data_IF_553148606942
#
_entry.id   IF_553148606942
#
_cell.length_a   1.000
_cell.length_b   1.000
_cell.length_c   1.000
_cell.angle_alpha   90.00
_cell.angle_beta   90.00
_cell.angle_gamma   90.00
#
_symmetry.space_group_name_H-M   'P 1'
#
loop_
_entity.id
_entity.type
_entity.pdbx_description
1 polymer ?
#
# COMPACT_ATOMS: atom_id res chain seq x y z
N UNK A 1 -13.10 -8.74 -18.97
CA UNK A 1 -11.71 -9.83 -18.89
C UNK A 1 -12.48 -11.52 -19.31
N UNK A 2 -13.52 -11.20 -20.01
CA UNK A 2 -13.87 -12.16 -20.81
C UNK A 2 -13.56 -12.36 -22.39
N UNK A 3 -13.50 -10.85 -22.77
CA UNK A 3 -13.38 -10.68 -24.25
C UNK A 3 -11.43 -10.43 -24.24
N UNK A 4 -10.88 -10.78 -23.14
CA UNK A 4 -9.05 -10.88 -23.71
C UNK A 4 -8.82 -12.21 -23.02
N UNK A 5 -9.46 -13.21 -22.41
CA UNK A 5 -9.42 -14.36 -22.05
C UNK A 5 -9.73 -15.20 -23.55
N UNK A 6 -10.57 -14.58 -24.45
CA UNK A 6 -10.79 -14.99 -25.36
C UNK A 6 -10.50 -14.77 -26.59
N UNK A 7 -9.80 -13.62 -26.28
CA UNK A 7 -8.46 -13.32 -27.52
C UNK A 7 -7.40 -14.35 -27.46
N UNK A 8 -6.77 -14.20 -25.95
CA UNK A 8 -5.99 -15.03 -25.54
C UNK A 8 -5.79 -16.58 -26.06
N UNK A 9 -7.17 -17.07 -25.86
CA UNK A 9 -7.73 -18.54 -26.16
C UNK A 9 -7.29 -18.77 -27.63
N UNK A 10 -7.45 -17.72 -28.63
CA UNK A 10 -7.62 -17.73 -29.68
C UNK A 10 -6.17 -17.68 -30.87
N UNK A 11 -4.94 -16.98 -29.42
CA UNK A 11 -4.22 -16.82 -29.85
C UNK A 11 -3.15 -18.11 -29.56
N UNK A 12 -3.46 -19.17 -28.57
CA UNK A 12 -2.81 -20.05 -28.16
C UNK A 12 -3.25 -21.38 -29.37
N UNK A 13 -4.61 -21.53 -29.80
CA UNK A 13 -4.55 -22.29 -31.04
C UNK A 13 -4.07 -22.40 -32.09
N UNK A 14 -3.50 -21.02 -32.54
CA UNK A 14 -2.62 -20.52 -33.61
C UNK A 14 -1.55 -20.89 -33.94
N UNK A 15 -0.51 -21.51 -32.95
CA UNK A 15 0.54 -22.35 -32.41
C UNK A 15 1.45 -21.88 -31.63
N UNK A 16 2.82 -22.89 -31.32
CA UNK A 16 3.22 -22.61 -30.53
C UNK A 16 3.00 -21.46 -29.05
N UNK A 17 4.00 -21.62 -27.89
CA UNK A 17 3.50 -20.46 -27.16
C UNK A 17 4.77 -19.92 -27.52
N UNK A 18 5.11 -18.60 -27.13
CA UNK A 18 5.84 -17.24 -27.19
C UNK A 18 5.98 -16.64 -25.59
N UNK A 19 7.05 -16.50 -24.64
CA UNK A 19 7.23 -15.82 -23.69
C UNK A 19 6.40 -14.16 -23.62
N UNK A 20 5.79 -14.07 -24.74
CA UNK A 20 4.96 -12.98 -24.32
C UNK A 20 3.55 -13.60 -24.25
N UNK A 21 3.33 -14.42 -25.30
CA UNK A 21 2.11 -15.13 -24.84
C UNK A 21 2.17 -15.77 -22.92
N UNK A 22 2.78 -16.22 -22.60
CA UNK A 22 2.83 -16.76 -21.07
C UNK A 22 2.66 -15.17 -20.60
N UNK A 23 3.79 -13.69 -20.75
CA UNK A 23 3.26 -12.71 -20.21
C UNK A 23 1.88 -12.91 -19.83
N UNK A 24 1.45 -12.12 -20.98
CA UNK A 24 -0.30 -11.40 -21.52
C UNK A 24 -1.07 -12.64 -20.45
N UNK A 25 -0.94 -14.08 -20.59
CA UNK A 25 -1.73 -14.82 -19.68
C UNK A 25 -1.84 -14.59 -18.23
N UNK A 26 -0.43 -14.27 -17.90
CA UNK A 26 -0.07 -14.26 -16.25
C UNK A 26 -0.58 -13.13 -16.07
N UNK A 27 -0.03 -11.78 -16.78
CA UNK A 27 -1.16 -10.42 -16.22
C UNK A 27 -2.62 -10.25 -16.07
N UNK A 28 -3.19 -11.23 -17.15
CA UNK A 28 -4.74 -11.33 -17.29
C UNK A 28 -5.13 -12.32 -15.79
N UNK A 29 -4.33 -13.28 -15.72
CA UNK A 29 -4.95 -13.78 -14.27
C UNK A 29 -4.77 -12.84 -13.19
N UNK A 30 -3.51 -12.15 -13.01
CA UNK A 30 -3.08 -11.50 -12.12
C UNK A 30 -3.96 -10.17 -11.63
N UNK A 31 -4.74 -9.61 -13.27
CA UNK A 31 -5.88 -9.10 -12.99
C UNK A 31 -7.27 -9.65 -12.78
N UNK A 32 -7.34 -10.67 -12.78
CA UNK A 32 -8.52 -11.38 -12.66
C UNK A 32 -9.01 -11.67 -10.74
N UNK A 33 -7.02 -11.22 -9.63
CA UNK A 33 -6.95 -12.06 -8.71
C UNK A 33 -6.53 -13.23 -8.66
N UNK A 34 -5.84 -13.93 -9.75
CA UNK A 34 -5.95 -15.59 -9.96
C UNK A 34 -4.06 -15.58 -10.27
N UNK A 35 -3.52 -15.55 -8.72
CA UNK A 35 -2.00 -15.11 -8.85
C UNK A 35 -1.59 -16.36 -8.45
N UNK A 36 -1.98 -17.26 -8.04
CA UNK A 36 -1.43 -18.87 -8.08
C UNK A 36 -1.16 -19.12 -9.48
N UNK A 37 -2.14 -19.28 -10.10
CA UNK A 37 -2.07 -19.52 -11.90
C UNK A 37 -1.16 -18.58 -12.55
N UNK A 38 -1.07 -17.29 -12.43
CA UNK A 38 -0.28 -16.64 -12.94
C UNK A 38 0.92 -16.65 -12.60
N UNK A 39 1.69 -16.52 -11.14
CA UNK A 39 2.97 -17.30 -10.95
C UNK A 39 3.75 -18.67 -10.95
N UNK A 40 2.37 -19.16 -11.53
CA UNK A 40 2.47 -20.93 -11.77
C UNK A 40 2.81 -21.42 -13.36
N UNK A 41 2.33 -20.08 -13.97
CA UNK A 41 2.57 -20.14 -15.38
C UNK A 41 3.69 -19.32 -16.37
N UNK A 42 3.85 -18.23 -15.01
CA UNK A 42 5.82 -17.87 -15.44
C UNK A 42 6.53 -18.42 -14.84
N UNK A 43 6.50 -19.62 -13.90
CA UNK A 43 7.96 -20.48 -13.49
C UNK A 43 7.82 -21.49 -14.14
N UNK A 44 6.78 -22.03 -15.01
CA UNK A 44 6.84 -23.01 -16.68
C UNK A 44 7.30 -22.48 -17.57
N UNK A 45 7.13 -20.97 -17.72
CA UNK A 45 7.15 -20.42 -18.64
C UNK A 45 8.94 -20.03 -18.78
N UNK A 46 9.36 -19.78 -17.50
CA UNK A 46 10.86 -19.61 -17.33
C UNK A 46 11.68 -21.12 -17.74
N UNK A 47 11.18 -22.41 -17.50
CA UNK A 47 11.31 -23.45 -17.94
C UNK A 47 12.04 -23.71 -19.84
N UNK A 48 10.32 -23.23 -19.93
CA UNK A 48 10.98 -23.22 -21.44
C UNK A 48 11.48 -21.73 -22.13
N UNK A 49 11.37 -20.79 -21.55
CA UNK A 49 12.38 -19.40 -22.22
C UNK A 49 13.51 -19.03 -21.04
N UNK A 50 14.14 -19.86 -20.79
CA UNK A 50 15.48 -19.71 -19.99
C UNK A 50 15.99 -18.92 -20.21
N UNK A 51 16.50 -17.34 -19.27
CA UNK A 51 17.18 -16.14 -19.25
C UNK A 51 15.94 -15.15 -20.08
N UNK A 52 14.92 -15.37 -20.08
CA UNK A 52 13.74 -14.40 -20.81
C UNK A 52 13.71 -13.37 -19.55
N UNK A 53 14.23 -11.82 -19.68
CA UNK A 53 14.68 -10.98 -18.56
C UNK A 53 13.16 -10.67 -17.89
N UNK A 54 11.88 -10.12 -19.10
CA UNK A 54 10.74 -9.48 -19.11
C UNK A 54 9.94 -10.57 -18.28
N UNK A 55 9.95 -11.84 -18.94
CA UNK A 55 9.32 -12.80 -18.24
C UNK A 55 9.43 -13.40 -16.74
N UNK A 56 10.97 -13.34 -16.58
CA UNK A 56 11.02 -12.81 -14.81
C UNK A 56 10.78 -11.68 -14.49
N UNK A 57 11.27 -10.69 -15.17
CA UNK A 57 10.61 -9.84 -14.48
C UNK A 57 8.74 -9.29 -14.00
N UNK A 58 7.87 -9.61 -15.02
CA UNK A 58 6.99 -10.21 -14.55
C UNK A 58 6.48 -10.96 -13.49
N UNK A 59 7.28 -12.05 -12.96
CA UNK A 59 7.24 -13.22 -11.83
C UNK A 59 7.84 -12.18 -10.52
N UNK A 60 8.56 -11.57 -10.66
CA UNK A 60 9.14 -10.72 -9.53
C UNK A 60 7.69 -9.78 -8.46
N UNK A 61 7.07 -9.25 -10.46
CA UNK A 61 5.69 -8.36 -9.65
C UNK A 61 4.56 -8.86 -9.42
N UNK A 62 4.52 -10.34 -9.83
CA UNK A 62 3.16 -11.19 -9.09
C UNK A 62 3.80 -11.63 -7.85
N UNK A 63 4.96 -11.91 -7.67
CA UNK A 63 4.98 -12.14 -6.59
C UNK A 63 5.22 -11.30 -4.97
N UNK A 64 5.64 -10.10 -5.75
CA UNK A 64 5.14 -8.83 -4.87
C UNK A 64 3.57 -8.66 -4.72
N UNK A 65 2.83 -8.36 -5.79
CA UNK A 65 1.34 -8.43 -5.26
C UNK A 65 0.81 -9.64 -4.34
N UNK A 66 1.47 -10.93 -4.82
CA UNK A 66 1.13 -11.82 -4.02
C UNK A 66 1.66 -11.94 -2.09
N UNK A 67 2.36 -11.02 -2.08
CA UNK A 67 3.03 -10.85 -0.92
C UNK A 67 4.66 -11.49 -0.29
N UNK A 68 4.66 -11.99 -1.85
CA UNK A 68 5.86 -12.85 -1.38
C UNK A 68 7.24 -12.18 -2.00
N UNK A 69 7.62 -11.24 -1.04
CA UNK A 69 8.45 -10.18 -0.97
C UNK A 69 9.68 -10.47 -1.42
N UNK A 70 10.38 -11.86 -0.78
CA UNK A 70 11.59 -12.13 -0.50
C UNK A 70 11.76 -12.92 -2.22
N UNK A 71 11.12 -13.79 -2.88
CA UNK A 71 10.93 -14.41 -3.75
C UNK A 71 11.10 -13.33 -5.17
N UNK A 72 9.68 -12.27 -5.16
CA UNK A 72 10.24 -11.13 -5.52
C UNK A 72 11.52 -10.31 -6.03
N UNK A 73 11.84 -10.50 -5.03
CA UNK A 73 13.39 -9.63 -4.93
C UNK A 73 14.64 -10.23 -5.78
N UNK A 74 14.10 -11.35 -4.88
CA UNK A 74 15.19 -12.50 -5.92
C UNK A 74 15.09 -12.56 -7.59
N UNK A 75 13.51 -12.42 -8.20
CA UNK A 75 13.66 -12.72 -9.16
C UNK A 75 13.82 -11.29 -9.97
N UNK A 76 13.49 -10.13 -9.65
CA UNK A 76 13.97 -8.93 -9.85
C UNK A 76 15.79 -8.75 -9.48
N UNK A 77 16.16 -9.16 -8.85
CA UNK A 77 17.83 -9.00 -8.68
C UNK A 77 18.47 -10.08 -9.60
N UNK A 78 18.01 -11.36 -10.10
CA UNK A 78 18.52 -12.08 -11.26
C UNK A 78 17.90 -11.65 -12.62
N UNK A 79 17.00 -10.77 -13.06
CA UNK A 79 16.52 -10.18 -13.99
C UNK A 79 16.97 -8.52 -14.37
N UNK A 80 17.76 -7.90 -13.29
CA UNK A 80 18.71 -6.98 -13.46
C UNK A 80 20.04 -7.22 -13.85
N UNK A 81 20.85 -8.95 -13.06
CA UNK A 81 21.97 -9.14 -13.95
C UNK A 81 21.84 -9.39 -15.18
N UNK A 82 20.83 -9.70 -15.95
CA UNK A 82 21.21 -10.00 -17.51
C UNK A 82 20.54 -8.77 -18.09
N UNK A 83 19.89 -7.99 -17.60
CA UNK A 83 19.61 -6.39 -18.33
C UNK A 83 19.94 -5.38 -17.52
N UNK A 84 20.35 -4.54 -18.21
CA UNK A 84 20.53 -2.81 -17.42
C UNK A 84 18.79 -2.42 -17.91
N UNK A 85 18.25 -1.71 -17.45
CA UNK A 85 16.87 -1.44 -17.10
C UNK A 85 16.73 -0.70 -15.62
N UNK A 86 16.54 0.33 -16.01
CA UNK A 86 15.55 1.69 -15.37
C UNK A 86 15.03 1.81 -14.30
N UNK A 87 13.61 1.14 -14.99
CA UNK A 87 12.26 0.66 -14.26
C UNK A 87 12.21 -0.57 -13.46
N UNK A 88 13.32 -1.61 -14.13
CA UNK A 88 13.61 -2.80 -13.24
C UNK A 88 14.72 -2.35 -12.14
N UNK A 89 15.27 -1.08 -12.25
CA UNK A 89 16.31 -1.04 -11.02
C UNK A 89 15.39 -0.20 -9.86
N UNK A 90 15.00 0.66 -10.48
CA UNK A 90 13.73 1.76 -9.93
C UNK A 90 13.11 0.64 -8.99
N UNK A 91 12.05 -0.70 -9.31
CA UNK A 91 11.28 -1.33 -8.87
C UNK A 91 11.63 -2.05 -8.01
N UNK A 92 13.23 -2.86 -8.25
CA UNK A 92 14.25 -3.60 -7.39
C UNK A 92 14.23 -2.44 -5.87
N UNK A 93 14.66 -1.62 -6.39
CA UNK A 93 15.01 -0.59 -5.01
C UNK A 93 13.69 -0.42 -4.06
N UNK A 94 12.63 0.33 -4.76
CA UNK A 94 11.30 0.58 -4.15
C UNK A 94 10.66 -1.30 -3.20
N UNK A 95 11.12 -2.50 -3.85
CA UNK A 95 11.01 -3.92 -3.40
C UNK A 95 11.90 -3.62 -1.90
N UNK A 96 12.99 -3.34 -2.17
CA UNK A 96 14.23 -3.11 -0.89
C UNK A 96 13.93 -2.27 0.21
N UNK A 97 13.22 -1.50 -0.59
CA UNK A 97 12.45 -0.19 0.83
C UNK A 97 11.47 -0.58 1.65
N UNK A 98 10.48 -1.30 0.77
CA UNK A 98 9.64 -2.19 1.75
C UNK A 98 9.72 -3.04 2.29
N UNK A 99 10.70 -3.64 2.29
CA UNK A 99 11.57 -4.43 2.78
C UNK A 99 12.57 -4.06 4.20
N UNK A 100 12.33 -2.72 4.52
CA UNK A 100 12.88 -2.11 5.26
C UNK A 100 14.82 -2.82 5.20
N UNK A 101 15.40 -2.41 4.15
CA UNK A 101 16.74 -2.88 3.04
C UNK A 101 17.26 -1.09 2.58
N UNK A 102 17.03 -0.20 3.07
CA UNK A 102 17.53 1.09 2.76
C UNK A 102 19.03 1.41 2.31
N UNK A 103 19.88 0.07 2.79
CA UNK A 103 21.28 0.46 2.56
C UNK A 103 21.21 -0.09 1.04
N UNK A 104 21.13 -1.29 0.88
CA UNK A 104 20.86 -1.65 -0.49
C UNK A 104 20.05 -1.28 -1.64
N UNK A 105 18.56 -0.24 -1.27
CA UNK A 105 18.20 0.05 -1.47
C UNK A 105 18.80 1.26 -2.28
N UNK A 106 19.53 1.97 -1.47
CA UNK A 106 20.32 3.86 -1.90
C UNK A 106 21.73 2.87 -2.52
N UNK A 107 22.41 2.02 -3.09
CA UNK A 107 23.65 1.46 -3.15
C UNK A 107 22.66 1.17 -5.17
N UNK A 108 21.55 0.37 -5.17
CA UNK A 108 20.88 0.24 -6.61
C UNK A 108 20.53 1.19 -7.05
N UNK A 109 19.87 2.44 -6.25
CA UNK A 109 19.26 4.02 -6.78
C UNK A 109 20.87 4.63 -7.26
N UNK A 110 21.77 4.66 -6.65
CA UNK A 110 23.33 5.05 -7.09
C UNK A 110 23.87 4.76 -8.32
N UNK A 111 23.62 3.38 -8.70
CA UNK A 111 23.70 2.47 -9.89
C UNK A 111 23.01 3.37 -10.85
N UNK A 112 21.86 4.01 -10.77
CA UNK A 112 21.07 4.11 -11.74
C UNK A 112 22.04 5.86 -12.05
N UNK A 113 22.69 6.05 -12.52
CA UNK A 113 23.39 7.31 -13.15
C UNK A 113 23.55 7.21 -14.45
N UNK A 114 22.77 7.98 -15.82
CA UNK A 114 23.20 8.37 -16.95
C UNK A 114 23.00 9.44 -17.41
N UNK A 115 23.68 10.31 -17.92
CA UNK A 115 23.14 11.81 -18.66
C UNK A 115 21.62 11.56 -19.36
N UNK A 116 21.29 10.57 -19.81
CA UNK A 116 20.12 10.65 -20.78
C UNK A 116 18.74 10.04 -19.99
N UNK A 117 18.63 9.97 -18.70
CA UNK A 117 17.64 9.94 -17.92
C UNK A 117 16.66 11.19 -18.21
N UNK A 118 15.72 10.85 -18.64
CA UNK A 118 14.33 11.84 -18.79
C UNK A 118 14.15 12.43 -17.29
N UNK A 119 13.81 14.13 -17.10
CA UNK A 119 12.94 14.83 -15.58
C UNK A 119 12.53 13.98 -14.74
N UNK A 120 11.62 13.75 -15.58
CA UNK A 120 10.81 12.62 -15.13
C UNK A 120 11.19 11.15 -14.22
N UNK A 121 11.72 10.89 -14.64
CA UNK A 121 12.90 9.62 -14.25
C UNK A 121 13.67 10.00 -12.86
N UNK A 122 14.06 10.74 -13.30
CA UNK A 122 15.06 12.12 -12.16
C UNK A 122 14.62 12.15 -11.03
N UNK A 123 13.21 12.52 -10.98
CA UNK A 123 12.31 13.23 -10.61
C UNK A 123 11.88 11.82 -9.41
N UNK A 124 11.47 10.75 -10.12
CA UNK A 124 10.82 9.64 -9.63
C UNK A 124 12.23 9.16 -8.61
N UNK A 125 13.34 9.10 -8.83
CA UNK A 125 14.72 8.47 -8.51
C UNK A 125 14.94 9.48 -7.49
N UNK A 126 15.49 10.63 -7.38
CA UNK A 126 14.94 11.58 -6.51
C UNK A 126 14.66 11.36 -5.27
N UNK A 127 12.86 11.22 -5.48
CA UNK A 127 11.52 10.52 -4.60
C UNK A 127 12.31 9.57 -3.70
N UNK A 128 12.90 7.87 -3.95
CA UNK A 128 13.38 7.07 -3.89
C UNK A 128 14.54 7.11 -2.96
N UNK A 129 15.51 8.07 -3.37
CA UNK A 129 16.67 8.13 -2.79
C UNK A 129 16.22 8.81 -1.51
N UNK A 130 15.68 9.94 -1.42
CA UNK A 130 15.29 10.92 -0.34
C UNK A 130 14.91 10.32 0.81
N UNK A 131 13.94 8.69 0.64
CA UNK A 131 13.42 8.11 1.61
C UNK A 131 14.65 7.42 2.29
N UNK A 132 15.61 6.57 1.04
CA UNK A 132 16.42 5.67 1.01
C UNK A 132 17.27 6.83 2.43
N UNK A 133 17.85 7.47 2.10
CA UNK A 133 18.81 8.88 3.17
C UNK A 133 17.80 8.90 4.54
N UNK A 134 16.88 9.21 4.48
CA UNK A 134 16.15 9.22 5.59
C UNK A 134 16.13 8.26 6.09
N UNK A 135 15.81 7.10 6.25
CA UNK A 135 15.72 5.65 6.69
C UNK A 135 17.15 5.23 7.21
N UNK A 136 18.01 5.80 6.45
CA UNK A 136 19.38 5.80 7.02
C UNK A 136 19.59 6.67 8.27
N UNK A 137 19.23 7.77 8.10
CA UNK A 137 19.57 8.66 9.68
C UNK A 137 20.36 9.89 8.84
N UNK A 138 20.11 10.01 7.07
CA UNK A 138 21.48 10.96 6.35
C UNK A 138 20.35 11.86 6.05
N UNK A 139 19.73 12.88 7.07
CA UNK A 139 18.74 13.92 6.89
C UNK A 139 19.32 14.38 5.71
N UNK A 140 20.44 15.13 5.90
CA UNK A 140 21.08 16.17 4.58
C UNK A 140 21.23 15.85 3.54
N UNK A 141 21.14 14.65 3.21
CA UNK A 141 20.73 13.94 2.02
C UNK A 141 19.35 13.93 1.85
N UNK A 142 18.64 13.36 2.67
CA UNK A 142 16.67 13.32 2.46
C UNK A 142 16.21 14.62 1.84
N UNK A 143 16.94 15.65 2.38
CA UNK A 143 16.90 16.87 2.02
C UNK A 143 17.05 17.01 0.81
N UNK A 144 18.06 16.64 0.46
CA UNK A 144 18.62 17.48 -0.59
C UNK A 144 18.20 16.61 -1.77
N UNK A 145 17.81 15.59 -1.30
CA UNK A 145 17.24 14.47 -3.12
C UNK A 145 15.32 14.79 -2.52
N UNK A 146 15.05 15.27 -1.35
CA UNK A 146 13.82 15.36 -1.54
C UNK A 146 13.72 17.16 -2.36
N UNK A 147 14.26 18.06 -2.46
CA UNK A 147 14.46 19.56 -3.07
C UNK A 147 14.50 19.43 -4.46
N UNK A 148 14.76 18.37 -4.88
CA UNK A 148 15.15 17.34 -6.57
C UNK A 148 13.66 16.98 -7.31
N UNK A 149 12.98 16.76 -6.23
CA UNK A 149 11.26 15.81 -6.73
C UNK A 149 10.57 17.12 -7.54
N UNK A 150 10.51 18.45 -7.05
CA UNK A 150 9.61 19.30 -7.46
C UNK A 150 8.63 19.58 -7.32
N UNK A 151 7.86 18.49 -6.44
CA UNK A 151 6.42 18.95 -6.24
C UNK A 151 5.95 19.17 -4.75
N UNK A 152 4.41 19.30 -4.13
CA UNK A 152 3.84 20.08 -3.29
C UNK A 152 4.86 19.26 -2.18
N UNK A 153 4.29 18.06 -2.06
CA UNK A 153 4.72 17.02 -1.11
C UNK A 153 5.87 16.84 -0.58
N UNK A 154 6.74 17.06 -1.55
CA UNK A 154 8.13 17.20 -1.29
C UNK A 154 8.51 18.12 -0.89
N UNK A 155 8.18 18.96 -1.48
CA UNK A 155 8.80 20.58 -0.73
C UNK A 155 8.33 20.93 0.49
N UNK A 156 7.47 20.57 1.08
CA UNK A 156 6.79 20.42 2.15
C UNK A 156 7.48 19.49 3.60
N UNK A 157 7.90 18.40 2.70
CA UNK A 157 8.53 17.44 3.37
C UNK A 157 9.91 18.16 3.76
N UNK A 158 11.10 18.18 2.88
CA UNK A 158 11.84 18.91 2.93
C UNK A 158 12.11 19.96 3.68
N UNK A 159 10.99 20.81 3.82
CA UNK A 159 10.77 22.45 4.74
C UNK A 159 10.67 21.76 5.96
N UNK A 160 10.21 20.94 6.39
CA UNK A 160 9.80 19.98 7.65
C UNK A 160 11.53 19.49 8.61
N UNK A 161 11.79 19.02 7.21
CA UNK A 161 13.16 17.97 7.31
C UNK A 161 14.29 19.39 7.88
N UNK A 162 14.22 20.82 7.50
CA UNK A 162 14.68 21.75 7.61
C UNK A 162 15.04 22.25 9.34
N UNK A 163 13.74 21.33 9.81
CA UNK A 163 13.24 21.98 11.31
C UNK A 163 11.87 21.24 11.91
N UNK A 164 12.60 19.99 12.03
CA UNK A 164 11.17 19.01 12.41
C UNK A 164 10.78 19.95 13.53
N UNK A 165 9.47 19.58 13.70
CA UNK A 165 8.88 19.73 14.70
C UNK A 165 8.69 18.34 16.16
N UNK A 166 9.17 17.39 15.96
CA UNK A 166 9.18 16.28 16.64
C UNK A 166 10.79 15.14 16.14
N UNK A 167 10.84 14.37 16.62
CA UNK A 167 11.43 13.27 16.00
C UNK A 167 10.64 11.69 16.12
N UNK A 168 9.76 11.66 16.48
CA UNK A 168 9.28 10.51 16.85
C UNK A 168 8.84 10.29 15.82
N UNK A 169 8.81 8.51 15.40
CA UNK A 169 8.12 7.98 14.26
C UNK A 169 7.80 6.14 14.97
N UNK A 170 6.68 6.23 14.68
CA UNK A 170 5.52 4.64 14.87
C UNK A 170 5.15 4.27 13.54
N UNK A 171 5.59 2.66 13.54
CA UNK A 171 5.24 2.20 12.66
C UNK A 171 4.72 0.72 12.81
N UNK A 172 3.35 0.51 12.83
CA UNK A 172 2.88 -1.06 13.15
C UNK A 172 2.75 -1.98 12.09
N UNK A 173 3.43 -2.94 12.57
CA UNK A 173 3.99 -4.07 11.84
C UNK A 173 2.50 -4.53 10.57
N UNK A 174 1.53 -3.89 10.63
CA UNK A 174 0.66 -4.00 9.46
C UNK A 174 0.71 -4.73 8.26
N UNK A 175 0.62 -5.91 7.86
CA UNK A 175 0.63 -6.62 6.13
C UNK A 175 -0.33 -5.97 5.75
N UNK A 176 0.44 -6.31 3.96
CA UNK A 176 -0.32 -6.09 2.65
C UNK A 176 -0.88 -7.27 2.60
N UNK A 177 -2.48 -6.91 2.58
CA UNK A 177 -3.32 -7.76 1.86
C UNK A 177 -4.15 -6.88 1.09
N UNK A 178 -4.23 -7.71 0.04
CA UNK A 178 -4.42 -6.78 -1.74
C UNK A 178 -5.65 -7.29 -1.76
N UNK A 179 -6.24 -6.00 -2.32
CA UNK A 179 -7.74 -6.37 -2.52
C UNK A 179 -8.02 -6.54 -3.70
N UNK A 180 -8.96 -7.18 -3.71
CA UNK A 180 -9.91 -8.03 -5.47
C UNK A 180 -10.50 -6.71 -5.91
N UNK A 181 -11.08 -6.78 -7.20
CA UNK A 181 -11.30 -5.47 -7.38
C UNK A 181 -12.86 -5.15 -6.18
N UNK A 182 -12.77 -3.42 -6.39
CA UNK A 182 -13.71 -3.16 -5.52
C UNK A 182 -13.88 -3.70 -4.02
N UNK A 183 -12.79 -4.19 -3.62
CA UNK A 183 -13.00 -4.74 -1.91
C UNK A 183 -11.67 -3.90 -1.36
N UNK A 184 -11.18 -2.76 -1.41
CA UNK A 184 -10.37 -1.84 -0.48
C UNK A 184 -11.04 -1.81 0.98
N UNK A 185 -12.30 -2.17 1.30
CA UNK A 185 -12.48 -1.94 2.82
C UNK A 185 -12.43 -3.27 3.06
N UNK A 186 -12.86 -4.68 2.60
CA UNK A 186 -12.56 -5.94 3.17
C UNK A 186 -11.15 -6.23 3.42
N UNK A 187 -9.99 -5.73 2.19
CA UNK A 187 -8.59 -5.80 2.67
C UNK A 187 -8.07 -5.50 3.37
N UNK A 188 -8.66 -3.96 3.95
CA UNK A 188 -8.01 -3.00 4.85
C UNK A 188 -8.58 -3.74 6.17
N UNK A 189 -9.76 -4.25 6.40
CA UNK A 189 -10.04 -4.80 7.89
C UNK A 189 -9.57 -6.04 8.19
N UNK A 190 -9.15 -7.07 6.74
CA UNK A 190 -8.44 -7.90 6.99
C UNK A 190 -7.20 -7.63 7.21
N UNK A 191 -6.34 -6.72 7.06
CA UNK A 191 -5.01 -6.09 7.16
C UNK A 191 -4.77 -5.90 8.92
N UNK A 192 -5.81 -4.81 9.19
CA UNK A 192 -6.14 -4.54 10.74
C UNK A 192 -6.01 -5.95 11.84
N UNK A 193 -7.09 -6.75 11.11
CA UNK A 193 -7.13 -8.03 11.97
C UNK A 193 -6.23 -8.68 12.05
N UNK A 194 -5.78 -8.99 11.11
CA UNK A 194 -4.11 -9.93 10.90
C UNK A 194 -3.42 -9.14 11.83
N UNK A 195 -3.15 -8.19 11.74
CA UNK A 195 -2.20 -6.46 12.91
C UNK A 195 -2.56 -7.90 14.45
N UNK A 196 -3.64 -7.99 14.90
CA UNK A 196 -3.93 -8.25 16.25
C UNK A 196 -4.63 -9.78 15.79
N UNK A 197 -3.73 -10.53 15.58
CA UNK A 197 -3.43 -12.08 15.45
C UNK A 197 -5.11 -12.72 15.43
N UNK A 198 -5.88 -11.82 14.85
CA UNK A 198 -7.40 -12.62 14.61
C UNK A 198 -7.12 -12.49 12.75
N UNK A 199 -6.96 -13.10 12.03
CA UNK A 199 -6.80 -13.32 10.70
C UNK A 199 -8.37 -13.86 10.21
N UNK A 200 -8.72 -12.70 9.52
CA UNK A 200 -10.19 -12.86 8.69
C UNK A 200 -9.77 -12.82 7.41
N UNK A 201 -10.00 -13.93 6.14
CA UNK A 201 -9.95 -13.68 5.22
C UNK A 201 -10.99 -12.52 4.31
N UNK A 202 -10.24 -11.48 3.74
CA UNK A 202 -10.97 -10.40 3.03
C UNK A 202 -12.03 -10.88 2.05
N UNK A 203 -11.90 -12.25 1.20
CA UNK A 203 -13.08 -12.45 0.90
C UNK A 203 -13.97 -12.84 1.30
N UNK A 204 -14.03 -13.16 2.69
CA UNK A 204 -15.06 -13.95 3.84
C UNK A 204 -15.67 -12.55 4.02
N UNK A 205 -14.66 -11.39 4.68
CA UNK A 205 -15.22 -10.05 4.89
C UNK A 205 -15.94 -9.40 3.31
N UNK A 206 -15.46 -9.62 2.26
CA UNK A 206 -16.71 -9.10 1.42
C UNK A 206 -17.53 -9.75 1.08
N UNK A 207 -17.79 -11.10 1.55
CA UNK A 207 -18.90 -11.55 1.21
C UNK A 207 -20.07 -10.80 2.00
N UNK A 208 -19.52 -10.38 2.82
CA UNK A 208 -20.49 -10.31 4.02
C UNK A 208 -20.48 -8.90 4.14
N UNK A 209 -20.00 -7.83 3.67
CA UNK A 209 -20.17 -6.08 3.55
C UNK A 209 -20.34 -5.59 2.20
N UNK A 210 -20.12 -6.55 1.15
CA UNK A 210 -19.33 -5.57 -0.09
C UNK A 210 -20.66 -6.02 -1.52
N UNK A 211 -21.53 -4.82 -1.42
CA UNK A 211 -22.41 -5.34 -2.85
C UNK A 211 -22.30 -3.81 -3.07
N UNK A 212 -21.33 -3.72 -4.81
CA UNK A 212 -21.51 -2.70 -5.62
C UNK A 212 -20.48 -1.70 -4.68
N UNK A 213 -19.99 -1.86 -3.49
CA UNK A 213 -19.24 -0.73 -2.42
C UNK A 213 -19.60 -1.33 -1.47
N UNK A 214 -18.51 -0.83 -0.23
CA UNK A 214 -18.86 -1.00 1.51
C UNK A 214 -19.43 0.01 1.82
N UNK A 215 -20.59 0.22 2.34
CA UNK A 215 -21.23 1.24 2.91
C UNK A 215 -20.99 1.48 4.72
N UNK A 216 -20.39 2.48 5.06
CA UNK A 216 -19.65 3.06 6.57
C UNK A 216 -20.20 1.94 7.51
N UNK A 217 -21.71 1.68 7.65
CA UNK A 217 -22.42 1.00 8.53
C UNK A 217 -22.28 -0.30 8.18
N UNK A 218 -21.88 -0.78 7.57
CA UNK A 218 -21.54 -2.38 7.10
C UNK A 218 -20.30 -3.06 7.38
N UNK A 219 -19.53 -2.04 7.61
CA UNK A 219 -17.90 -2.03 7.76
C UNK A 219 -18.01 -2.52 9.49
N UNK A 220 -18.64 -1.33 10.01
CA UNK A 220 -18.58 -1.12 11.65
C UNK A 220 -19.54 -2.42 11.86
N UNK A 221 -21.06 -2.50 11.46
CA UNK A 221 -21.54 -4.07 11.87
C UNK A 221 -20.89 -4.79 11.58
N UNK A 222 -20.24 -5.31 11.20
CA UNK A 222 -19.19 -6.48 10.69
C UNK A 222 -18.63 -6.35 12.10
N UNK A 223 -17.81 -5.66 12.06
CA UNK A 223 -16.81 -5.67 13.28
C UNK A 223 -17.43 -5.91 14.28
N UNK A 224 -18.22 -5.29 14.60
CA UNK A 224 -19.60 -5.48 16.05
C UNK A 224 -19.59 -6.96 16.05
N UNK A 225 -20.43 -7.71 15.03
CA UNK A 225 -20.79 -8.86 15.00
C UNK A 225 -19.87 -9.99 15.09
N UNK A 226 -18.35 -9.95 14.28
CA UNK A 226 -17.40 -10.36 14.65
C UNK A 226 -16.25 -10.23 16.26
N UNK A 227 -16.91 -9.92 16.83
CA UNK A 227 -16.59 -9.71 18.50
C UNK A 227 -15.22 -8.49 18.39
N UNK A 228 -14.80 -7.58 17.44
CA UNK A 228 -14.47 -6.73 17.48
C UNK A 228 -15.14 -5.25 18.24
N UNK A 229 -14.35 -4.54 19.09
CA UNK A 229 -15.24 -3.11 19.57
C UNK A 229 -13.92 -1.78 18.57
N UNK A 230 -15.57 -1.55 17.75
CA UNK A 230 -15.31 -0.37 16.77
C UNK A 230 -15.23 1.11 17.61
N UNK A 231 -14.58 1.93 16.94
CA UNK A 231 -15.20 3.22 17.01
C UNK A 231 -15.15 4.06 15.98
N UNK A 232 -15.94 4.89 15.95
CA UNK A 232 -15.59 6.15 14.24
C UNK A 232 -15.44 7.45 14.88
N UNK A 233 -14.41 8.17 14.07
CA UNK A 233 -14.45 9.65 14.79
C UNK A 233 -13.55 10.34 13.22
N UNK A 234 -13.59 11.65 13.71
CA UNK A 234 -13.03 12.38 12.81
C UNK A 234 -11.40 12.48 12.50
N UNK A 235 -10.56 12.21 12.03
CA UNK A 235 -9.18 12.16 11.97
C UNK A 235 -8.67 13.34 11.72
N UNK A 236 -7.85 13.27 12.80
CA UNK A 236 -7.17 14.44 13.21
C UNK A 236 -5.36 14.07 13.82
N UNK A 237 -4.49 14.82 13.53
CA UNK A 237 -3.37 14.66 13.85
C UNK A 237 -3.10 14.01 15.42
N UNK A 238 -3.73 14.59 16.00
CA UNK A 238 -3.34 14.23 17.59
C UNK A 238 -4.34 12.88 17.85
N UNK A 239 -5.31 12.44 17.51
CA UNK A 239 -6.21 11.61 17.70
C UNK A 239 -5.52 10.06 16.79
N UNK A 240 -4.55 10.67 15.26
CA UNK A 240 -4.08 9.72 14.57
C UNK A 240 -2.50 8.98 15.63
N UNK A 241 -2.15 10.02 16.21
CA UNK A 241 -1.02 9.66 17.15
C UNK A 241 -1.36 9.19 18.55
N UNK A 242 -2.17 9.45 19.34
CA UNK A 242 -2.84 8.89 20.79
C UNK A 242 -3.09 7.35 20.33
N UNK A 243 -3.60 6.82 19.26
CA UNK A 243 -3.78 5.58 18.97
C UNK A 243 -3.03 4.65 18.28
N UNK A 244 -2.24 4.97 17.68
CA UNK A 244 -1.25 4.49 16.72
C UNK A 244 0.22 4.64 18.22
N UNK A 245 0.47 5.93 18.87
CA UNK A 245 1.19 5.10 20.05
C UNK A 245 0.55 4.20 21.10
N UNK A 246 -0.84 3.61 20.85
CA UNK A 246 -1.28 2.84 22.09
C UNK A 246 -1.64 1.71 21.16
N UNK A 247 -0.44 1.32 20.02
CA UNK A 247 -0.44 0.41 19.02
C UNK A 247 -1.59 -0.16 17.89
N UNK A 248 -2.32 0.88 18.35
CA UNK A 248 -4.14 0.88 17.32
C UNK A 248 -3.75 1.78 16.19
N UNK A 249 -3.78 0.32 14.95
CA UNK A 249 -3.88 1.31 13.80
C UNK A 249 -5.34 1.71 12.99
N UNK A 250 -5.84 2.23 12.41
CA UNK A 250 -7.15 2.48 11.91
C UNK A 250 -7.74 2.71 10.58
N UNK A 251 -8.75 2.45 9.95
CA UNK A 251 -9.14 2.36 8.90
C UNK A 251 -9.36 4.19 8.79
N UNK A 252 -8.65 4.57 7.64
CA UNK A 252 -8.82 5.89 6.91
C UNK A 252 -10.31 5.62 6.16
N UNK A 253 -10.75 6.61 5.50
CA UNK A 253 -11.94 6.56 4.62
C UNK A 253 -11.79 7.91 3.71
N UNK A 254 -11.16 8.04 2.82
CA UNK A 254 -10.58 9.32 1.65
C UNK A 254 -12.38 9.09 0.96
N UNK A 255 -12.73 10.38 0.39
CA UNK A 255 -14.24 10.43 -0.61
C UNK A 255 -13.90 11.56 -1.11
N UNK A 256 -13.69 11.15 -2.70
CA UNK A 256 -13.91 12.22 -4.09
C UNK A 256 -15.28 11.99 -4.55
N UNK A 257 -15.32 13.06 -5.22
CA UNK A 257 -16.32 12.92 -5.78
C UNK A 257 -17.39 12.21 -6.94
N UNK A 258 -16.16 10.66 -7.19
CA UNK A 258 -16.78 9.82 -7.35
C UNK A 258 -16.37 8.31 -7.38
N UNK A 259 -15.76 8.42 -6.21
CA UNK A 259 -15.00 7.29 -5.19
C UNK A 259 -14.66 7.69 -4.31
N UNK A 260 -14.81 6.65 -3.26
CA UNK A 260 -14.37 6.39 -1.99
C UNK A 260 -13.86 5.15 -1.74
N UNK A 261 -12.27 5.68 -1.10
CA UNK A 261 -11.33 4.28 -0.68
C UNK A 261 -11.20 4.02 0.49
N UNK A 262 -10.81 2.90 1.21
CA UNK A 262 -10.09 2.62 2.32
C UNK A 262 -9.12 2.02 2.17
N UNK A 263 -7.87 2.66 3.01
CA UNK A 263 -6.96 2.28 3.48
C UNK A 263 -6.66 2.31 5.01
N UNK A 264 -5.56 1.67 5.71
CA UNK A 264 -5.31 1.91 6.86
C UNK A 264 -4.33 2.71 7.38
N UNK A 265 -4.05 3.01 8.74
CA UNK A 265 -3.23 4.31 8.75
C UNK A 265 -2.90 3.48 9.90
N UNK A 266 -0.98 3.18 9.84
CA UNK A 266 -0.41 2.47 10.34
C UNK A 266 1.06 3.10 11.45
N UNK A 267 0.95 4.38 10.98
CA UNK A 267 1.65 5.02 11.56
C UNK A 267 2.14 6.35 11.03
N UNK A 268 2.88 7.44 11.90
CA UNK A 268 3.43 8.26 11.34
C UNK A 268 4.71 8.93 11.87
N UNK A 269 5.01 10.00 10.84
CA UNK A 269 6.50 10.54 11.66
C UNK A 269 6.45 11.71 11.92
N UNK A 270 7.06 12.69 12.79
CA UNK A 270 6.71 13.75 13.47
C UNK A 270 7.78 14.82 12.52
N UNK A 271 9.11 14.12 11.98
CA UNK A 271 9.80 14.62 11.55
C UNK A 271 9.66 15.10 9.91
N UNK A 272 8.44 14.19 9.47
CA UNK A 272 8.05 14.42 8.31
C UNK A 272 6.75 15.11 8.26
N UNK A 273 5.94 14.95 9.08
CA UNK A 273 4.50 15.72 9.60
C UNK A 273 3.70 14.95 8.81
N UNK A 274 3.74 13.37 8.23
CA UNK A 274 3.26 12.76 7.95
C UNK A 274 3.28 11.57 8.25
N UNK A 275 1.01 10.87 7.73
CA UNK A 275 0.25 9.47 7.93
C UNK A 275 1.34 8.64 7.23
N UNK A 276 1.36 7.31 7.80
CA UNK A 276 2.20 6.28 7.12
C UNK A 276 1.06 5.10 6.71
N UNK A 277 0.91 5.14 5.46
CA UNK A 277 -0.52 4.71 4.98
C UNK A 277 -0.15 2.90 4.53
N UNK A 278 -0.89 2.08 5.12
CA UNK A 278 -1.37 0.55 4.01
C UNK A 278 -2.25 0.57 3.02
N UNK A 279 -1.49 0.63 1.61
CA UNK A 279 -2.86 1.12 1.00
C UNK A 279 -3.34 -0.59 0.53
N UNK A 280 -4.07 -1.33 -0.09
CA UNK A 280 -4.58 -2.43 -0.42
C UNK A 280 -4.37 -2.80 -1.36
N UNK A 281 -4.18 -1.55 -2.83
CA UNK A 281 -3.54 -1.46 -3.26
C UNK A 281 -2.24 -1.40 -4.12
N UNK A 282 -1.57 -1.14 -3.02
CA UNK A 282 0.19 -0.87 -3.57
C UNK A 282 0.64 -1.74 -2.01
N UNK A 283 1.24 -2.70 -2.95
CA UNK A 283 2.05 -3.14 -1.48
C UNK A 283 3.28 -2.32 -0.63
N UNK A 284 3.80 -1.11 -1.33
CA UNK A 284 5.01 -0.59 -0.65
C UNK A 284 3.73 0.40 0.04
N UNK A 285 4.48 1.04 1.60
CA UNK A 285 4.04 1.92 2.57
C UNK A 285 3.73 3.17 1.93
N UNK A 286 2.85 3.88 2.00
CA UNK A 286 3.31 4.95 1.31
C UNK A 286 2.78 6.11 2.84
N UNK A 287 3.05 7.24 2.55
CA UNK A 287 3.12 8.50 3.33
C UNK A 287 2.04 9.44 2.88
N UNK A 288 1.47 10.24 3.43
CA UNK A 288 0.32 11.36 3.17
C UNK A 288 0.86 12.49 4.55
N UNK A 289 1.31 13.58 3.33
CA UNK A 289 1.14 15.14 4.28
C UNK A 289 0.04 14.76 5.08
N UNK A 290 -0.20 15.10 6.99
CA UNK A 290 -1.26 14.69 7.15
C UNK A 290 -2.31 16.16 7.33
N UNK A 291 -1.36 17.33 7.43
CA UNK A 291 -1.71 18.60 7.05
C UNK A 291 -2.63 18.82 5.71
N UNK A 292 -1.87 18.52 4.75
CA UNK A 292 -2.57 18.88 3.55
C UNK A 292 -3.83 17.75 2.93
N UNK A 293 -4.06 16.34 3.59
CA UNK A 293 -4.76 15.58 3.91
C UNK A 293 -6.04 15.82 4.92
N UNK A 294 -5.96 16.38 5.81
CA UNK A 294 -6.85 17.34 6.69
C UNK A 294 -7.62 18.61 5.52
N UNK A 295 -6.64 19.51 5.65
CA UNK A 295 -7.40 20.22 4.89
C UNK A 295 -8.16 20.13 3.75
N UNK A 296 -7.93 19.05 2.36
CA UNK A 296 -8.48 18.53 1.66
C UNK A 296 -9.59 17.86 2.14
N UNK A 297 -9.72 16.80 3.00
CA UNK A 297 -11.16 16.10 3.49
C UNK A 297 -11.99 17.25 4.71
N UNK A 298 -11.56 18.39 4.86
CA UNK A 298 -12.17 19.20 5.95
C UNK A 298 -14.18 19.42 5.62
N UNK A 299 -14.44 18.99 4.41
CA UNK A 299 -15.93 19.09 4.36
C UNK A 299 -16.68 17.62 4.67
N UNK A 300 -16.13 17.07 3.92
CA UNK A 300 -16.13 15.29 3.44
C UNK A 300 -15.62 13.86 5.25
N UNK A 301 -14.45 14.84 5.67
CA UNK A 301 -13.97 13.72 6.48
C UNK A 301 -12.39 14.50 7.04
N UNK A 302 -11.44 13.59 6.91
CA UNK A 302 -11.45 12.24 6.86
C UNK A 302 -12.12 11.02 7.95
N UNK A 303 -12.77 10.33 7.63
CA UNK A 303 -13.29 9.59 8.93
C UNK A 303 -12.34 8.50 8.96
N UNK A 304 -12.02 8.26 10.12
CA UNK A 304 -11.42 6.77 10.83
C UNK A 304 -12.32 6.27 10.97
N UNK A 305 -12.35 4.69 11.18
CA UNK A 305 -12.80 3.74 12.26
C UNK A 305 -10.97 2.41 12.97
N UNK A 306 -11.40 2.66 14.46
CA UNK A 306 -10.35 1.86 14.78
C UNK A 306 -11.30 0.67 14.82
N UNK A 307 -10.55 -0.79 15.04
CA UNK A 307 -11.03 -1.62 15.53
C UNK A 307 -10.35 -2.43 16.59
N UNK A 308 -10.52 -2.87 17.75
CA UNK A 308 -9.68 -3.67 18.82
C UNK A 308 -10.18 -5.02 19.15
N UNK A 309 -9.52 -6.28 19.34
CA UNK A 309 -10.52 -7.19 19.80
C UNK A 309 -10.89 -7.01 21.37
N UNK A 310 -12.32 -7.90 21.41
CA UNK A 310 -12.77 -7.61 23.02
C UNK A 310 -11.93 -7.34 24.05
N UNK A 311 -10.74 -7.79 24.28
CA UNK A 311 -9.82 -8.18 25.25
C UNK A 311 -9.10 -7.00 25.37
N UNK A 312 -8.65 -6.42 24.41
CA UNK A 312 -8.30 -5.05 23.96
C UNK A 312 -8.91 -3.96 24.04
N UNK A 313 -10.01 -3.59 24.45
CA UNK A 313 -11.22 -2.46 24.33
C UNK A 313 -11.25 -1.45 25.16
N UNK A 314 -10.52 -1.43 26.23
CA UNK A 314 -9.31 -0.27 26.90
C UNK A 314 -8.76 0.58 26.14
N UNK A 315 -8.20 -0.14 25.35
CA UNK A 315 -7.11 0.74 24.17
C UNK A 315 -8.11 2.14 23.73
N UNK A 316 -9.62 1.91 23.41
CA UNK A 316 -10.20 2.87 22.57
C UNK A 316 -11.10 3.39 23.38
N UNK A 317 -11.61 2.63 24.50
CA UNK A 317 -12.77 3.19 25.41
C UNK A 317 -12.16 4.26 26.82
N UNK A 318 -10.75 4.34 27.01
CA UNK A 318 -10.11 5.38 27.50
C UNK A 318 -10.07 7.25 26.54
N UNK A 319 -10.20 6.88 25.34
CA UNK A 319 -9.75 7.71 24.29
C UNK A 319 -10.84 8.78 23.82
N UNK A 320 -10.64 10.31 23.78
CA UNK A 320 -11.99 11.03 23.78
C UNK A 320 -11.60 10.98 21.98
N UNK A 321 -12.02 10.54 21.38
CA UNK A 321 -11.72 10.52 19.46
C UNK A 321 -12.81 11.71 19.08
N UNK A 322 -12.68 12.40 18.65
CA UNK A 322 -13.39 14.01 17.51
C UNK A 322 -14.33 13.02 17.21
N UNK A 323 -15.47 14.03 17.38
CA UNK A 323 -16.80 13.83 17.09
C UNK A 323 -17.29 12.32 16.98
N UNK A 324 -16.83 11.50 18.06
CA UNK A 324 -17.61 9.93 17.78
C UNK A 324 -18.73 9.84 18.01
N UNK A 325 -19.03 10.45 18.98
CA UNK A 325 -20.59 10.48 19.77
C UNK A 325 -21.74 10.76 18.09
N UNK A 326 -20.63 11.67 17.29
CA UNK A 326 -22.12 12.15 16.05
C UNK A 326 -22.00 10.83 15.50
N UNK A 327 -21.20 10.45 14.87
CA UNK A 327 -20.56 8.80 14.11
C UNK A 327 -21.50 7.96 14.80
N UNK A 328 -21.51 7.63 16.16
CA UNK A 328 -22.28 6.55 16.79
C UNK A 328 -24.06 7.16 16.57
N UNK A 329 -24.74 8.29 16.92
CA UNK A 329 -25.58 8.23 15.75
C UNK A 329 -25.78 8.20 14.45
N UNK A 330 -25.12 8.48 13.62
CA UNK A 330 -25.17 8.48 12.13
C UNK A 330 -25.03 7.19 11.68
N UNK A 331 -24.68 6.24 12.42
CA UNK A 331 -24.47 4.37 12.66
C UNK A 331 -25.95 3.87 13.00
N UNK A 332 -26.25 4.78 14.35
CA UNK A 332 -27.94 4.69 14.41
C UNK A 332 -28.40 4.19 13.48
N UNK A 333 -28.55 5.52 13.10
CA UNK A 333 -29.69 6.14 11.76
C UNK A 333 -29.62 5.06 11.02
N UNK A 334 -28.19 4.79 10.08
CA UNK A 334 -28.21 4.07 8.34
C UNK A 334 -28.43 2.86 9.20
N UNK A 335 -29.15 2.00 10.60
CA UNK A 335 -29.37 0.66 10.97
C UNK A 335 -31.15 0.75 10.96
N UNK A 336 -31.36 1.95 11.54
CA UNK A 336 -33.06 1.83 11.21
C UNK A 336 -33.54 1.53 9.67
#
# INVERSE_FOLDING_TARGET
FDTAGAILGRQEERGPATSWRVQDRAELWLAQDRHGEAIAALEAGLEAFAGDVMLRATLGFVRQQAGQGEAALADLALALREAQSVPLAQRHAGLLLELERPGPARAALDAIETPLLEEAVRSSLAAQRSEAAYLLGDRAGALAEARRVGTPFFDRLADRLESPAGERRVQLPVPFVRQHHRTCAPATLAAIAQHWGQPAAHLEIADAICYDGTPDHAKRRWADEHGWRAREFTVTWAAARELLERGVPFALTTVEAHAAHLQAVVGFDEARGTLLIRDPTIPVLLEADAGALFEHYRSVGPRGMAMVPAAEAARLDELTLPDAELHDLVYELQQA
#
